data_IF_435210281450
#
_entry.id   IF_435210281450
#
_cell.length_a   1.000
_cell.length_b   1.000
_cell.length_c   1.000
_cell.angle_alpha   90.00
_cell.angle_beta   90.00
_cell.angle_gamma   90.00
#
_symmetry.space_group_name_H-M   'P 1'
#
loop_
_entity.id
_entity.type
_entity.pdbx_description
1 polymer ?
#
# COMPACT_ATOMS: atom_id res chain seq x y z
N UNK A 1 32.68 -12.58 -18.98
CA UNK A 1 32.60 -11.10 -19.00
C UNK A 1 32.31 -10.51 -18.07
N UNK A 2 32.59 -10.03 -16.92
CA UNK A 2 31.84 -9.47 -15.66
C UNK A 2 30.95 -8.48 -15.93
N UNK A 3 30.03 -8.44 -15.60
CA UNK A 3 28.98 -7.24 -15.65
C UNK A 3 29.38 -6.28 -15.28
N UNK A 4 29.35 -5.19 -15.85
CA UNK A 4 29.88 -3.63 -14.67
C UNK A 4 29.04 -3.10 -13.89
N UNK A 5 29.15 -2.90 -13.12
CA UNK A 5 28.54 -2.73 -11.97
C UNK A 5 28.45 -1.11 -12.65
N UNK A 6 26.54 -0.70 -13.09
CA UNK A 6 26.79 0.35 -13.10
C UNK A 6 26.83 1.57 -11.78
N UNK A 7 27.61 1.84 -12.05
CA UNK A 7 27.76 2.88 -10.25
C UNK A 7 26.80 4.27 -10.71
N UNK A 8 25.79 4.37 -9.26
CA UNK A 8 24.91 5.33 -8.94
C UNK A 8 25.36 6.54 -9.67
N UNK A 9 24.80 7.26 -10.67
CA UNK A 9 25.28 8.77 -10.47
C UNK A 9 24.69 9.07 -9.39
N UNK A 10 25.47 10.19 -8.83
CA UNK A 10 25.57 11.04 -7.31
C UNK A 10 25.47 10.55 -6.56
N UNK A 11 26.03 11.13 -5.31
CA UNK A 11 25.92 11.20 -3.90
C UNK A 11 24.97 11.84 -3.50
N UNK A 12 23.85 11.36 -3.80
CA UNK A 12 22.44 11.68 -3.14
C UNK A 12 22.54 11.33 -1.72
N UNK A 13 22.29 12.14 -0.91
CA UNK A 13 22.16 11.64 0.39
C UNK A 13 20.85 10.69 0.53
N UNK A 14 20.45 9.36 1.17
CA UNK A 14 19.30 8.38 1.18
C UNK A 14 18.14 9.19 1.83
N UNK A 15 18.03 10.33 1.98
CA UNK A 15 17.05 10.46 3.10
C UNK A 15 16.16 11.40 2.49
N UNK A 16 15.48 11.30 1.24
CA UNK A 16 14.20 12.02 1.15
C UNK A 16 13.73 10.70 0.01
N UNK A 17 13.36 9.52 -0.16
CA UNK A 17 12.10 8.61 -0.12
C UNK A 17 11.46 7.93 0.87
N UNK A 18 10.99 8.59 1.92
CA UNK A 18 9.90 8.63 3.34
C UNK A 18 8.66 8.97 2.34
N UNK A 19 7.81 7.31 3.10
CA UNK A 19 6.40 7.53 2.93
C UNK A 19 6.42 8.81 3.96
N UNK A 20 5.10 9.40 3.53
CA UNK A 20 4.61 10.79 4.71
C UNK A 20 4.65 10.06 6.30
N UNK A 21 5.71 10.25 6.71
CA UNK A 21 5.42 10.03 8.34
C UNK A 21 5.14 11.56 9.15
N UNK A 22 4.04 10.40 10.04
CA UNK A 22 3.02 11.55 11.11
C UNK A 22 4.02 12.45 12.03
N UNK A 23 5.45 12.21 11.97
CA UNK A 23 6.13 13.44 12.36
C UNK A 23 6.32 14.60 11.67
N UNK A 24 6.48 14.22 10.51
CA UNK A 24 6.38 15.74 9.93
C UNK A 24 5.34 16.29 9.39
N UNK A 25 3.57 15.69 9.54
CA UNK A 25 2.86 16.65 9.56
C UNK A 25 2.52 16.90 11.01
N UNK A 26 3.26 17.02 12.07
CA UNK A 26 3.62 17.21 13.58
C UNK A 26 4.37 18.52 13.73
N UNK A 27 5.49 18.66 12.98
CA UNK A 27 6.45 19.28 12.87
C UNK A 27 7.01 20.49 11.79
N UNK A 28 5.90 20.20 10.72
CA UNK A 28 6.33 20.71 9.41
C UNK A 28 4.67 20.57 9.02
N UNK A 29 3.81 21.31 9.24
CA UNK A 29 2.31 21.03 8.62
C UNK A 29 2.64 22.05 7.27
N UNK A 30 2.54 23.08 7.42
CA UNK A 30 2.30 24.02 6.81
C UNK A 30 3.26 23.56 4.95
N UNK A 31 4.28 22.88 5.27
CA UNK A 31 5.51 22.49 4.22
C UNK A 31 4.51 21.49 3.30
N UNK A 32 4.59 20.54 4.49
CA UNK A 32 3.48 19.37 3.63
C UNK A 32 2.36 19.46 3.40
N UNK A 33 1.40 20.96 3.10
CA UNK A 33 0.04 21.29 2.87
C UNK A 33 0.32 21.78 1.59
N UNK A 34 1.41 22.76 1.95
CA UNK A 34 1.94 22.98 0.33
C UNK A 34 2.22 22.36 -0.72
N UNK A 35 2.91 21.58 -0.28
CA UNK A 35 3.54 20.51 -1.01
C UNK A 35 2.15 19.60 -2.10
N UNK A 36 1.02 19.11 -1.06
CA UNK A 36 0.10 18.70 -1.27
C UNK A 36 -0.88 19.09 -2.55
N UNK A 37 -0.95 20.63 -2.44
CA UNK A 37 -1.06 21.23 -3.24
C UNK A 37 -1.27 20.45 -4.96
N UNK A 38 -0.06 20.38 -5.19
CA UNK A 38 0.87 19.88 -6.26
C UNK A 38 0.00 19.08 -7.12
N UNK A 39 -0.35 18.06 -6.02
CA UNK A 39 -1.78 16.63 -6.40
C UNK A 39 -3.08 17.41 -6.39
N UNK A 40 -3.77 18.34 -6.30
CA UNK A 40 -4.50 19.22 -5.66
C UNK A 40 -5.28 18.59 -4.91
N UNK A 41 -4.63 18.36 -3.71
CA UNK A 41 -5.19 17.51 -2.29
C UNK A 41 -5.08 18.46 -1.45
N UNK A 42 -6.56 18.98 -1.19
CA UNK A 42 -6.99 19.97 0.00
C UNK A 42 -6.98 19.03 1.35
N UNK A 43 -5.98 19.26 2.13
CA UNK A 43 -5.59 18.46 3.48
C UNK A 43 -6.52 19.55 4.38
N UNK A 44 -7.06 18.35 5.61
CA UNK A 44 -8.17 19.22 6.51
C UNK A 44 -7.48 19.64 7.68
N UNK A 45 -6.76 20.64 7.63
CA UNK A 45 -5.68 21.36 9.09
C UNK A 45 -6.32 21.19 10.04
N UNK A 46 -7.37 21.77 10.24
CA UNK A 46 -8.22 21.69 11.69
C UNK A 46 -8.70 20.76 12.25
N UNK A 47 -9.62 19.39 11.25
CA UNK A 47 -9.31 18.65 11.66
C UNK A 47 -8.63 17.70 12.50
N UNK A 48 -7.54 17.96 11.26
CA UNK A 48 -6.39 17.39 11.58
C UNK A 48 -5.35 17.76 13.04
N UNK A 49 -5.27 19.22 13.46
CA UNK A 49 -5.18 19.98 14.71
C UNK A 49 -5.88 19.83 15.87
N UNK A 50 -7.24 19.37 15.69
CA UNK A 50 -8.07 19.06 16.99
C UNK A 50 -7.90 17.58 17.12
N UNK A 51 -7.60 16.76 16.37
CA UNK A 51 -7.72 14.99 16.65
C UNK A 51 -5.75 15.14 17.30
N UNK A 52 -5.14 16.00 16.89
CA UNK A 52 -3.81 15.69 17.66
C UNK A 52 -3.85 16.29 18.73
N UNK A 53 -4.32 17.40 19.49
CA UNK A 53 -4.57 17.79 20.57
C UNK A 53 -5.30 17.23 21.18
N UNK A 54 -6.27 16.37 20.73
CA UNK A 54 -7.48 15.79 21.89
C UNK A 54 -6.18 14.07 22.29
N UNK A 55 -5.45 13.91 21.21
CA UNK A 55 -5.03 12.88 21.51
C UNK A 55 -3.67 13.26 22.72
N UNK A 56 -3.24 14.26 22.47
CA UNK A 56 -1.94 14.63 23.22
C UNK A 56 -2.65 14.60 24.50
N UNK A 57 -3.72 15.21 24.98
CA UNK A 57 -4.41 15.50 26.41
C UNK A 57 -4.70 14.16 26.82
N UNK A 58 -5.61 13.31 25.96
CA UNK A 58 -6.06 12.16 26.28
C UNK A 58 -4.45 11.09 26.53
N UNK A 59 -3.50 11.04 26.40
CA UNK A 59 -2.32 10.59 26.44
C UNK A 59 -1.52 10.63 27.42
N UNK A 60 -1.57 11.88 28.05
CA UNK A 60 -1.33 12.36 29.02
C UNK A 60 -1.96 11.48 30.14
N UNK A 61 -2.69 12.25 30.11
CA UNK A 61 -4.16 11.66 31.06
C UNK A 61 -3.69 10.41 31.21
N UNK A 62 -4.21 9.18 30.08
CA UNK A 62 -3.26 7.77 30.31
C UNK A 62 -2.64 7.39 31.10
N UNK A 63 -1.38 8.00 30.80
CA UNK A 63 0.18 7.90 31.30
C UNK A 63 0.01 8.11 32.84
N UNK A 64 -0.74 9.47 33.20
CA UNK A 64 -0.75 10.05 34.75
C UNK A 64 -1.77 9.33 35.48
N UNK A 65 -2.88 8.79 35.10
CA UNK A 65 -3.51 7.24 35.64
C UNK A 65 -3.00 6.35 35.69
N UNK A 66 -2.23 5.91 35.12
CA UNK A 66 -1.13 4.53 35.10
C UNK A 66 -0.37 4.96 36.20
N UNK A 67 0.63 5.52 36.68
CA UNK A 67 1.43 5.94 37.07
C UNK A 67 1.07 6.06 38.48
N UNK A 68 -0.17 7.06 38.30
CA UNK A 68 -1.05 6.64 40.05
C UNK A 68 -1.28 5.46 40.19
N UNK A 69 -1.94 4.30 39.57
CA UNK A 69 -2.31 3.38 39.56
C UNK A 69 -1.23 2.40 40.03
N UNK A 70 -0.02 2.39 39.51
CA UNK A 70 1.14 1.95 39.55
C UNK A 70 1.73 2.10 41.06
N UNK A 71 1.43 3.93 41.68
CA UNK A 71 1.57 4.18 42.51
C UNK A 71 1.04 3.63 44.21
N UNK A 72 -0.43 3.59 43.88
CA UNK A 72 -1.03 2.65 44.68
C UNK A 72 -1.01 1.92 44.98
N UNK A 73 -1.05 0.91 43.56
CA UNK A 73 -0.72 -0.89 43.73
C UNK A 73 0.49 -1.01 44.93
N UNK A 74 2.00 -0.17 44.89
CA UNK A 74 3.02 -0.28 45.76
C UNK A 74 2.47 0.02 47.02
N UNK A 75 1.74 0.93 47.27
CA UNK A 75 1.31 1.21 48.62
C UNK A 75 0.83 0.27 49.39
N UNK A 76 -0.11 -0.18 48.59
CA UNK A 76 -1.37 -1.99 49.29
C UNK A 76 0.04 -2.83 49.70
N UNK A 77 0.96 -2.87 48.99
CA UNK A 77 2.03 -4.24 49.61
C UNK A 77 2.80 -3.28 51.11
N UNK A 78 2.90 -1.68 50.86
CA UNK A 78 3.70 -1.27 52.16
C UNK A 78 2.62 -1.77 52.99
N UNK A 79 1.58 -1.34 53.11
CA UNK A 79 0.09 -1.26 54.02
C UNK A 79 0.28 -2.62 54.87
N UNK A 80 -0.17 -3.56 53.34
CA UNK A 80 -0.06 -5.01 53.73
C UNK A 80 1.01 -5.48 54.83
N UNK A 81 2.28 -4.92 54.40
CA UNK A 81 3.78 -5.43 55.58
C UNK A 81 3.05 -4.94 56.87
N UNK A 82 2.62 -3.56 56.77
CA UNK A 82 2.55 -2.75 58.18
C UNK A 82 1.56 -3.48 58.88
N UNK A 83 0.29 -4.45 58.61
CA UNK A 83 -0.70 -4.65 59.63
C UNK A 83 -1.64 -3.66 59.27
N UNK A 84 -1.64 -2.51 58.13
CA UNK A 84 -2.64 -2.05 58.27
C UNK A 84 -4.16 -2.02 57.28
N UNK A 85 -5.03 -1.69 57.22
CA UNK A 85 -6.21 -1.60 56.64
C UNK A 85 -6.26 -1.47 55.25
N UNK A 86 -6.66 -2.32 54.21
CA UNK A 86 -5.89 -2.43 52.85
C UNK A 86 -6.84 -2.11 52.14
N UNK A 87 -8.35 -2.07 52.42
CA UNK A 87 -9.92 -1.65 51.92
C UNK A 87 -9.77 -0.87 50.97
N UNK A 88 -9.04 0.51 51.79
CA UNK A 88 -9.63 1.80 51.02
C UNK A 88 -8.74 2.07 49.54
N UNK A 89 -7.23 1.16 50.02
CA UNK A 89 -6.22 1.44 49.14
C UNK A 89 -6.75 0.46 47.55
N UNK A 90 -7.56 -0.20 47.42
CA UNK A 90 -8.56 -1.34 46.99
C UNK A 90 -9.49 -0.69 46.14
N UNK A 91 -9.89 -0.09 46.70
CA UNK A 91 -11.07 0.61 46.26
C UNK A 91 -10.26 1.83 45.41
N UNK A 92 -9.88 2.48 45.99
CA UNK A 92 -8.86 3.55 45.13
C UNK A 92 -8.29 3.05 43.91
N UNK A 93 -7.77 1.33 43.74
CA UNK A 93 -6.78 0.80 42.78
C UNK A 93 -7.97 0.81 41.69
N UNK A 94 -9.17 -0.01 42.30
CA UNK A 94 -10.21 -0.57 41.74
C UNK A 94 -10.85 0.53 40.48
N UNK A 95 -11.21 1.85 41.44
CA UNK A 95 -11.71 3.10 40.44
C UNK A 95 -10.63 3.96 39.35
N UNK A 96 -9.47 3.90 39.90
CA UNK A 96 -8.10 3.83 38.71
C UNK A 96 -8.27 3.28 37.82
N UNK A 97 -8.38 1.45 37.93
CA UNK A 97 -8.44 1.17 37.35
C UNK A 97 -9.73 1.40 36.01
N UNK A 98 -10.51 0.96 36.29
CA UNK A 98 -12.17 1.48 35.53
C UNK A 98 -12.16 3.17 34.69
N UNK A 99 -10.90 4.20 35.47
CA UNK A 99 -10.63 5.04 34.67
C UNK A 99 -9.94 5.00 33.81
N UNK A 100 -8.67 4.10 34.12
CA UNK A 100 -7.98 4.01 33.10
C UNK A 100 -8.36 2.85 31.57
N UNK A 101 -9.08 1.82 32.28
CA UNK A 101 -9.80 1.51 30.88
C UNK A 101 -10.31 2.38 30.12
N UNK A 102 -11.37 3.17 30.71
CA UNK A 102 -11.90 4.67 29.89
C UNK A 102 -11.35 5.11 29.28
N UNK A 103 -9.95 5.68 29.78
CA UNK A 103 -9.26 6.80 28.97
C UNK A 103 -8.43 6.16 27.98
N UNK A 104 -7.95 4.67 27.59
CA UNK A 104 -7.56 4.07 26.87
C UNK A 104 -8.54 3.26 25.78
N UNK A 105 -9.52 3.38 25.86
CA UNK A 105 -10.67 3.11 25.13
C UNK A 105 -10.93 4.65 24.44
N UNK A 106 -11.03 5.73 24.49
CA UNK A 106 -11.09 6.82 24.37
C UNK A 106 -10.01 7.34 23.14
N UNK A 107 -8.66 6.85 23.53
CA UNK A 107 -7.38 7.01 23.53
C UNK A 107 -7.32 5.86 21.64
N UNK A 108 -8.29 4.77 22.12
CA UNK A 108 -8.37 3.86 21.21
C UNK A 108 -9.29 4.49 19.70
N UNK A 109 -10.44 4.73 20.19
CA UNK A 109 -11.22 5.64 19.11
C UNK A 109 -10.73 6.66 18.73
N UNK A 110 -10.01 7.46 19.71
CA UNK A 110 -9.28 8.75 18.96
C UNK A 110 -8.51 8.08 17.57
N UNK A 111 -7.65 7.27 17.95
CA UNK A 111 -6.58 6.87 17.13
C UNK A 111 -7.25 6.32 16.04
N UNK A 112 -8.35 5.35 16.12
CA UNK A 112 -8.33 5.19 14.70
C UNK A 112 -9.05 6.48 13.68
N UNK A 113 -10.12 7.17 14.42
CA UNK A 113 -10.30 8.44 13.81
C UNK A 113 -9.07 9.13 12.85
N UNK A 114 -8.04 9.52 13.88
CA UNK A 114 -6.82 9.88 13.45
C UNK A 114 -5.96 8.87 12.26
N UNK A 115 -5.92 7.95 12.18
CA UNK A 115 -5.71 6.78 11.70
C UNK A 115 -6.21 6.70 9.81
N UNK A 116 -7.91 6.86 10.07
CA UNK A 116 -8.60 6.65 8.90
C UNK A 116 -8.39 8.43 7.98
N UNK A 117 -8.48 9.41 8.86
CA UNK A 117 -7.66 11.17 8.28
C UNK A 117 -6.43 11.02 7.53
N UNK A 118 -5.40 9.95 8.05
CA UNK A 118 -3.92 10.06 7.74
C UNK A 118 -4.06 9.05 6.71
N UNK A 119 -4.35 7.76 6.66
CA UNK A 119 -4.95 6.91 5.63
C UNK A 119 -5.30 7.59 3.91
N UNK A 120 -6.22 8.61 4.36
CA UNK A 120 -6.52 9.69 2.97
C UNK A 120 -5.67 10.15 2.44
N UNK A 121 -4.52 10.83 3.29
CA UNK A 121 -3.56 11.46 2.44
C UNK A 121 -2.26 11.38 1.86
N UNK A 122 -2.52 11.34 0.31
CA UNK A 122 -0.90 11.29 -0.49
C UNK A 122 0.48 11.35 -0.55
N UNK A 123 1.02 10.89 -0.45
CA UNK A 123 2.77 10.62 -0.28
C UNK A 123 2.79 12.53 -0.80
N UNK A 124 3.59 13.31 -0.20
CA UNK A 124 4.50 14.41 -0.57
C UNK A 124 4.83 14.30 -2.03
N UNK A 125 5.15 15.13 -3.00
CA UNK A 125 5.66 14.46 -3.76
C UNK A 125 7.12 15.38 -3.80
N UNK A 126 7.94 14.89 -4.64
CA UNK A 126 9.33 15.38 -4.92
C UNK A 126 9.75 16.87 -5.58
N UNK A 127 10.55 17.80 -5.08
CA UNK A 127 10.48 19.29 -5.50
C UNK A 127 10.50 19.20 -6.99
N UNK A 128 10.93 18.32 -7.92
CA UNK A 128 11.30 17.94 -9.04
C UNK A 128 10.02 18.08 -10.09
N UNK A 129 9.20 17.39 -9.29
CA UNK A 129 7.23 17.38 -9.80
C UNK A 129 6.74 18.73 -10.13
N UNK A 130 6.30 18.90 -11.35
CA UNK A 130 5.33 19.82 -11.75
C UNK A 130 4.25 19.85 -10.91
N UNK A 131 3.45 21.29 -11.20
CA UNK A 131 2.14 21.24 -10.87
C UNK A 131 1.28 21.12 -12.21
N UNK A 132 0.06 20.55 -11.79
CA UNK A 132 -0.66 20.24 -13.11
C UNK A 132 -2.32 19.32 -12.82
N UNK A 133 -2.69 19.33 -14.02
CA UNK A 133 -4.16 19.06 -13.70
C UNK A 133 -4.21 17.52 -14.65
N UNK A 134 -3.24 17.72 -15.38
CA UNK A 134 -3.35 16.06 -16.49
C UNK A 134 -2.14 15.67 -16.70
N UNK A 135 -1.78 14.69 -17.43
CA UNK A 135 -0.71 13.94 -18.31
C UNK A 135 -0.11 15.16 -19.20
N UNK A 136 -0.80 15.87 -19.86
CA UNK A 136 -0.29 16.95 -20.61
C UNK A 136 0.88 18.15 -19.78
N UNK A 137 0.49 18.08 -18.48
CA UNK A 137 1.57 18.96 -18.10
C UNK A 137 2.79 17.79 -17.29
N UNK A 138 2.91 16.84 -17.74
CA UNK A 138 4.39 16.16 -17.41
C UNK A 138 5.53 16.50 -18.17
N UNK A 139 6.41 16.55 -17.38
CA UNK A 139 7.91 17.12 -18.10
C UNK A 139 8.48 16.30 -18.30
N UNK A 140 8.83 15.74 -19.59
CA UNK A 140 9.74 14.64 -20.46
C UNK A 140 11.18 14.97 -19.82
N UNK A 141 11.63 13.72 -19.24
CA UNK A 141 12.98 13.52 -18.21
C UNK A 141 13.84 13.18 -19.32
N UNK A 142 13.67 12.35 -20.12
CA UNK A 142 14.13 12.16 -21.28
C UNK A 142 13.98 10.96 -22.50
N UNK A 143 14.35 11.35 -23.81
CA UNK A 143 14.10 10.20 -24.45
C UNK A 143 14.99 8.99 -24.53
N UNK A 144 14.34 7.70 -25.48
CA UNK A 144 15.45 6.42 -25.85
C UNK A 144 14.87 6.24 -27.34
N UNK A 145 15.99 6.12 -27.84
CA UNK A 145 15.74 5.22 -29.47
C UNK A 145 14.81 6.72 -30.21
N UNK A 146 14.56 6.23 -31.71
CA UNK A 146 13.62 6.57 -32.25
C UNK A 146 12.72 5.74 -32.46
N UNK A 147 10.93 6.56 -32.67
CA UNK A 147 10.00 5.64 -33.07
C UNK A 147 10.17 5.28 -34.61
N UNK A 148 9.83 4.78 -35.06
CA UNK A 148 10.23 3.78 -36.23
C UNK A 148 8.81 4.20 -37.21
N UNK A 149 9.70 4.93 -38.93
CA UNK A 149 8.45 5.72 -39.15
C UNK A 149 8.07 4.02 -40.51
N UNK A 150 6.84 3.95 -40.72
CA UNK A 150 6.16 2.71 -41.10
C UNK A 150 5.95 3.36 -43.12
N UNK A 151 6.02 2.65 -44.25
CA UNK A 151 5.15 3.20 -44.91
C UNK A 151 4.45 2.43 -45.81
N UNK A 152 3.69 2.05 -44.36
CA UNK A 152 2.44 1.32 -44.66
C UNK A 152 1.17 2.09 -43.64
N UNK A 153 0.14 1.50 -43.68
CA UNK A 153 -0.94 2.24 -42.44
C UNK A 153 -0.79 1.27 -41.47
N UNK A 154 -0.07 2.15 -39.92
CA UNK A 154 -0.43 1.00 -39.18
C UNK A 154 -1.51 0.49 -38.55
N UNK A 155 -1.30 -0.52 -37.72
CA UNK A 155 -3.14 -0.91 -37.57
C UNK A 155 -2.28 -1.56 -35.66
N UNK A 156 -3.44 -1.52 -34.96
CA UNK A 156 -3.20 -1.39 -33.30
C UNK A 156 -3.35 -3.30 -32.91
N UNK A 157 -2.71 -3.92 -31.99
CA UNK A 157 -3.17 -4.69 -31.89
C UNK A 157 -4.71 -5.46 -31.84
N UNK A 158 -5.28 -5.01 -31.99
CA UNK A 158 -6.92 -5.33 -31.78
C UNK A 158 -7.35 -5.39 -32.83
N UNK A 159 -7.15 -4.34 -33.89
CA UNK A 159 -7.71 -4.67 -35.30
C UNK A 159 -6.48 -5.84 -35.94
N UNK A 160 -5.13 -5.86 -35.31
CA UNK A 160 -4.52 -7.14 -36.08
C UNK A 160 -5.55 -8.72 -35.47
N UNK A 161 -5.55 -8.54 -34.37
CA UNK A 161 -6.10 -9.54 -33.59
C UNK A 161 -7.83 -9.91 -34.29
N UNK A 162 -8.47 -9.30 -34.40
CA UNK A 162 -9.54 -9.26 -34.95
C UNK A 162 -9.09 -9.85 -36.19
N UNK A 163 -8.66 -9.22 -37.45
CA UNK A 163 -8.28 -9.70 -38.08
C UNK A 163 -7.88 -11.31 -38.69
N UNK A 164 -7.28 -11.56 -37.73
CA UNK A 164 -6.89 -12.88 -37.54
C UNK A 164 -7.86 -13.91 -36.60
N UNK A 165 -8.40 -13.37 -36.45
CA UNK A 165 -9.64 -14.22 -35.91
C UNK A 165 -9.72 -14.68 -34.61
N UNK A 166 -8.52 -14.21 -33.90
CA UNK A 166 -7.57 -14.66 -32.80
C UNK A 166 -7.92 -13.99 -31.47
N UNK A 167 -9.24 -12.58 -31.87
CA UNK A 167 -9.38 -11.67 -30.85
C UNK A 167 -10.76 -11.67 -31.04
N UNK A 168 -11.85 -12.13 -29.73
CA UNK A 168 -12.96 -11.83 -29.41
C UNK A 168 -13.78 -10.89 -28.57
N UNK A 169 -13.95 -9.87 -28.40
CA UNK A 169 -14.52 -9.05 -27.53
C UNK A 169 -16.00 -9.27 -27.17
N UNK A 170 -16.74 -9.75 -28.44
CA UNK A 170 -18.24 -9.63 -28.44
C UNK A 170 -18.41 -11.14 -27.81
N UNK A 171 -17.66 -11.96 -27.81
CA UNK A 171 -17.77 -13.50 -27.40
C UNK A 171 -17.83 -13.16 -25.78
N UNK A 172 -16.14 -12.57 -25.56
CA UNK A 172 -16.17 -12.10 -24.42
C UNK A 172 -17.40 -11.33 -23.31
N UNK A 173 -17.60 -10.59 -23.84
CA UNK A 173 -18.73 -9.94 -23.32
C UNK A 173 -20.36 -10.53 -23.47
N UNK A 174 -20.66 -11.18 -23.61
CA UNK A 174 -21.10 -12.29 -23.53
C UNK A 174 -21.47 -13.24 -22.08
N UNK A 175 -20.11 -13.51 -22.28
CA UNK A 175 -19.45 -14.76 -20.90
C UNK A 175 -19.80 -13.54 -19.53
N UNK A 176 -18.75 -12.70 -19.95
CA UNK A 176 -18.17 -11.65 -18.79
C UNK A 176 -18.55 -10.14 -18.15
N UNK A 177 -19.05 -9.58 -19.53
CA UNK A 177 -19.28 -8.31 -19.80
C UNK A 177 -18.67 -7.56 -20.76
N UNK A 178 -18.37 -6.04 -20.40
CA UNK A 178 -17.82 -5.39 -21.30
C UNK A 178 -16.02 -5.36 -20.96
N UNK A 179 -15.43 -5.19 -21.60
CA UNK A 179 -14.03 -5.19 -21.63
C UNK A 179 -13.27 -6.51 -21.07
N UNK A 180 -13.63 -7.66 -21.21
CA UNK A 180 -13.26 -8.96 -21.05
C UNK A 180 -13.13 -8.81 -22.55
N UNK A 181 -12.32 -10.05 -22.80
CA UNK A 181 -10.99 -10.57 -24.21
C UNK A 181 -11.14 -11.97 -24.05
N UNK A 182 -12.06 -12.51 -25.13
CA UNK A 182 -11.22 -13.91 -25.84
C UNK A 182 -10.27 -14.18 -26.62
N UNK A 183 -9.87 -15.12 -26.31
CA UNK A 183 -8.24 -15.31 -27.71
C UNK A 183 -8.35 -16.60 -27.73
N UNK A 184 -8.21 -17.01 -29.06
CA UNK A 184 -7.89 -18.73 -29.68
C UNK A 184 -6.90 -18.67 -30.57
N UNK A 185 -6.37 -20.02 -30.40
CA UNK A 185 -5.33 -20.70 -31.55
C UNK A 185 -4.16 -19.91 -31.28
N UNK A 186 -3.49 -19.30 -32.55
CA UNK A 186 -2.30 -18.96 -32.41
C UNK A 186 -1.63 -17.91 -31.35
N UNK A 187 -2.80 -16.83 -31.25
CA UNK A 187 -2.46 -15.83 -30.67
C UNK A 187 -2.42 -16.16 -29.48
N UNK A 188 -2.95 -17.31 -28.97
CA UNK A 188 -2.66 -17.75 -27.22
C UNK A 188 -1.39 -18.43 -27.02
N UNK A 189 -0.92 -19.61 -28.08
CA UNK A 189 0.37 -19.65 -28.03
C UNK A 189 1.11 -18.80 -28.15
N UNK A 190 1.18 -17.46 -28.95
CA UNK A 190 2.10 -16.40 -28.88
C UNK A 190 1.89 -15.92 -27.24
N UNK A 191 0.74 -15.79 -26.87
CA UNK A 191 1.29 -14.86 -25.41
C UNK A 191 1.14 -15.78 -24.41
N UNK A 192 1.53 -17.13 -24.65
CA UNK A 192 2.01 -18.08 -23.62
C UNK A 192 3.71 -17.87 -23.72
N UNK A 193 4.27 -17.69 -25.11
CA UNK A 193 5.67 -17.70 -25.62
C UNK A 193 5.95 -16.40 -24.95
N UNK A 194 5.02 -15.07 -25.08
CA UNK A 194 5.40 -13.96 -24.85
C UNK A 194 6.13 -14.01 -23.27
N UNK A 195 4.78 -14.59 -22.58
CA UNK A 195 5.22 -14.83 -20.65
C UNK A 195 5.91 -15.36 -20.67
N UNK A 196 6.42 -16.97 -21.05
CA UNK A 196 7.28 -17.86 -20.70
C UNK A 196 9.07 -16.78 -20.94
N UNK A 197 8.81 -16.02 -22.00
CA UNK A 197 10.06 -15.04 -22.59
C UNK A 197 10.55 -14.43 -21.46
N UNK A 198 9.49 -13.68 -21.24
CA UNK A 198 9.36 -12.65 -20.41
C UNK A 198 9.81 -12.57 -18.65
N UNK A 199 9.77 -13.88 -18.35
CA UNK A 199 9.71 -15.06 -16.69
C UNK A 199 11.64 -15.13 -16.87
N UNK A 200 11.64 -16.09 -18.26
CA UNK A 200 13.10 -16.38 -18.23
C UNK A 200 14.13 -15.50 -18.70
N UNK A 201 13.73 -14.42 -19.09
CA UNK A 201 14.51 -13.25 -19.19
C UNK A 201 15.03 -12.52 -17.84
N UNK A 202 14.21 -12.43 -16.86
CA UNK A 202 14.27 -11.84 -15.43
C UNK A 202 14.79 -13.35 -14.84
N UNK A 203 14.82 -14.32 -14.44
CA UNK A 203 15.47 -15.26 -13.61
C UNK A 203 16.72 -14.93 -14.96
N UNK A 204 17.17 -15.50 -15.87
CA UNK A 204 18.23 -15.68 -16.24
C UNK A 204 18.96 -15.12 -16.25
N UNK A 205 18.71 -13.53 -16.62
CA UNK A 205 19.51 -12.12 -17.44
C UNK A 205 19.69 -11.22 -16.13
N UNK A 206 18.42 -11.07 -14.66
CA UNK A 206 18.17 -10.41 -13.77
C UNK A 206 18.31 -11.08 -12.82
N UNK A 207 18.31 -11.84 -12.34
CA UNK A 207 18.57 -12.75 -11.12
C UNK A 207 17.20 -12.66 -10.48
N UNK A 208 16.23 -13.03 -10.93
CA UNK A 208 15.08 -12.89 -9.91
C UNK A 208 14.86 -14.30 -9.55
N UNK A 209 13.83 -14.43 -8.26
CA UNK A 209 13.48 -15.57 -8.57
C UNK A 209 11.55 -15.73 -8.75
N UNK A 210 11.39 -16.51 -9.72
CA UNK A 210 10.16 -16.59 -9.59
C UNK A 210 9.60 -16.84 -8.76
N UNK A 211 8.11 -16.82 -8.55
CA UNK A 211 7.38 -16.54 -7.25
C UNK A 211 5.91 -17.11 -7.92
N UNK A 212 5.11 -18.05 -7.21
CA UNK A 212 3.91 -18.82 -7.28
C UNK A 212 2.98 -17.92 -6.35
N UNK A 213 1.76 -16.80 -6.25
CA UNK A 213 1.23 -16.17 -4.93
C UNK A 213 -0.28 -16.65 -5.42
N UNK A 214 -1.13 -16.56 -4.09
CA UNK A 214 -2.57 -16.57 -4.45
C UNK A 214 -3.11 -15.81 -5.08
N UNK A 215 -4.42 -15.67 -6.08
CA UNK A 215 -4.97 -15.04 -6.90
C UNK A 215 -5.88 -14.30 -6.23
N UNK A 216 -6.31 -14.62 -5.21
CA UNK A 216 -7.86 -14.60 -3.80
C UNK A 216 -6.54 -13.79 -2.65
N UNK A 217 -6.88 -12.79 -2.23
CA UNK A 217 -6.60 -12.22 -0.89
C UNK A 217 -7.27 -11.25 0.07
N UNK A 218 -6.99 -11.51 1.48
CA UNK A 218 -7.68 -10.40 2.23
C UNK A 218 -7.37 -9.32 2.44
N UNK A 219 -7.94 -8.50 2.97
CA UNK A 219 -7.94 -7.38 3.35
C UNK A 219 -6.81 -6.42 3.12
N UNK A 220 -6.40 -7.41 4.54
CA UNK A 220 -4.69 -6.91 5.40
C UNK A 220 -3.48 -6.92 4.21
N UNK A 221 -3.80 -7.96 2.84
CA UNK A 221 -2.63 -8.05 2.39
C UNK A 221 -2.34 -6.62 1.89
N UNK A 222 -3.89 -6.09 1.05
CA UNK A 222 -4.38 -4.79 0.31
C UNK A 222 -4.23 -3.81 0.75
N UNK A 223 -4.41 -3.97 2.14
CA UNK A 223 -3.85 -2.79 3.03
C UNK A 223 -2.03 -2.60 3.03
N UNK A 224 -1.68 -3.88 3.12
CA UNK A 224 -0.40 -3.92 3.30
C UNK A 224 0.73 -3.07 1.64
N UNK A 225 -0.35 -2.83 0.73
CA UNK A 225 0.45 -2.03 -0.61
C UNK A 225 -0.56 -1.22 -0.95
N UNK A 226 -0.92 -0.56 -0.30
CA UNK A 226 -1.57 0.87 -0.04
C UNK A 226 -3.07 0.55 -0.93
N UNK A 227 -3.66 -0.56 -1.36
CA UNK A 227 -5.34 -0.99 -2.40
C UNK A 227 -6.08 -0.64 -1.11
N UNK A 228 -5.91 -0.80 -0.14
CA UNK A 228 -6.97 -0.61 0.60
C UNK A 228 -6.73 0.84 1.88
N UNK A 229 -7.82 1.93 1.94
CA UNK A 229 -8.81 1.90 1.88
C UNK A 229 -9.00 2.16 0.45
N UNK A 230 -8.34 3.27 -0.12
CA UNK A 230 -8.93 4.29 -1.80
C UNK A 230 -9.37 3.70 -2.77
N UNK A 231 -9.32 2.38 -2.30
CA UNK A 231 -8.76 1.60 -3.94
C UNK A 231 -10.46 0.91 -3.84
N UNK A 232 -10.77 0.81 -2.89
CA UNK A 232 -11.98 -0.82 -2.09
C UNK A 232 -13.02 -0.96 -2.99
N UNK A 233 -13.47 0.37 -4.19
CA UNK A 233 -14.32 0.59 -4.75
C UNK A 233 -14.05 -0.40 -5.97
N UNK A 234 -12.43 -0.25 -6.34
CA UNK A 234 -11.94 -0.79 -7.78
C UNK A 234 -11.51 -2.33 -7.67
N UNK A 235 -11.82 -2.90 -6.29
CA UNK A 235 -11.80 -4.33 -6.26
C UNK A 235 -12.92 -5.15 -6.45
N UNK A 236 -12.41 -5.93 -6.92
CA UNK A 236 -13.41 -7.34 -7.23
C UNK A 236 -13.38 -7.95 -5.61
N UNK A 237 -14.54 -8.04 -4.85
CA UNK A 237 -14.69 -8.84 -3.74
C UNK A 237 -15.73 -9.62 -3.75
N UNK A 238 -15.12 -10.54 -3.24
CA UNK A 238 -15.77 -12.32 -2.87
C UNK A 238 -15.96 -12.68 -1.69
N UNK A 239 -17.28 -12.43 -1.23
CA UNK A 239 -17.90 -12.73 0.24
C UNK A 239 -18.92 -14.26 0.11
N UNK A 240 -18.40 -14.76 0.93
CA UNK A 240 -18.74 -15.71 1.51
C UNK A 240 -19.15 -15.94 2.88
N UNK A 241 -19.63 -17.35 3.45
CA UNK A 241 -20.52 -17.18 4.68
C UNK A 241 -19.24 -17.54 5.55
N UNK A 242 -17.86 -17.75 5.18
CA UNK A 242 -16.50 -17.88 5.91
C UNK A 242 -15.05 -17.33 5.41
N UNK A 243 -15.39 -17.01 4.19
CA UNK A 243 -14.49 -15.54 3.62
C UNK A 243 -15.05 -14.58 3.07
N UNK A 244 -13.87 -13.63 3.21
CA UNK A 244 -13.59 -12.16 2.89
C UNK A 244 -12.61 -11.76 1.97
N UNK A 245 -12.55 -12.64 0.79
CA UNK A 245 -11.39 -12.04 -0.14
C UNK A 245 -11.59 -11.06 -1.31
N UNK A 246 -10.55 -10.84 -1.75
CA UNK A 246 -10.60 -10.01 -3.46
C UNK A 246 -10.02 -10.66 -4.27
N UNK A 247 -10.26 -10.39 -5.37
CA UNK A 247 -9.44 -10.76 -6.60
C UNK A 247 -8.27 -9.74 -6.37
N UNK A 248 -6.93 -10.17 -6.65
CA UNK A 248 -6.29 -9.49 -7.08
C UNK A 248 -5.55 -8.39 -7.83
N UNK A 249 -6.05 -7.05 -7.44
CA UNK A 249 -5.76 -6.13 -8.80
C UNK A 249 -4.03 -6.29 -9.45
N UNK A 250 -3.52 -6.97 -9.21
CA UNK A 250 -1.17 -7.24 -9.69
C UNK A 250 -0.71 -7.92 -8.47
N UNK A 251 -0.28 -8.76 -9.61
CA UNK A 251 0.87 -9.90 -8.72
C UNK A 251 1.53 -9.27 -7.41
N UNK A 252 2.32 -7.70 -7.56
CA UNK A 252 2.92 -7.03 -6.82
C UNK A 252 2.41 -7.23 -5.32
N UNK A 253 1.10 -7.62 -5.03
CA UNK A 253 -0.02 -7.34 -3.61
C UNK A 253 0.32 -8.36 -2.76
N UNK A 254 0.00 -10.24 -3.59
CA UNK A 254 0.52 -11.15 -2.53
C UNK A 254 2.26 -10.93 -2.74
N UNK A 255 2.77 -10.69 -3.36
CA UNK A 255 4.51 -11.21 -3.41
C UNK A 255 4.94 -10.04 -2.59
N UNK A 256 4.95 -9.36 -2.55
CA UNK A 256 5.29 -8.03 -1.50
C UNK A 256 4.99 -8.10 0.31
N UNK A 257 3.81 -8.67 0.61
CA UNK A 257 3.36 -9.54 1.17
C UNK A 257 3.94 -10.35 1.92
N UNK A 258 4.72 -11.18 0.58
CA UNK A 258 5.76 -12.80 1.62
C UNK A 258 7.01 -12.50 2.58
N UNK A 259 7.02 -10.60 2.69
CA UNK A 259 7.78 -10.52 4.10
C UNK A 259 7.12 -9.34 4.98
N UNK A 260 5.75 -9.58 4.88
CA UNK A 260 4.97 -8.93 6.05
C UNK A 260 5.25 -9.44 6.83
N UNK A 261 4.97 -8.39 8.44
CA UNK A 261 5.46 -9.17 9.74
C UNK A 261 6.58 -9.92 10.12
N UNK A 262 7.67 -9.54 9.56
CA UNK A 262 8.54 -9.96 8.89
C UNK A 262 10.08 -9.33 9.46
N UNK A 263 11.13 -9.57 9.84
CA UNK A 263 11.94 -8.68 10.54
C UNK A 263 13.29 -9.65 9.56
N UNK A 264 13.99 -8.64 8.09
CA UNK A 264 14.58 -9.24 7.28
C UNK A 264 16.15 -8.91 8.09
N UNK A 265 17.21 -10.08 8.11
CA UNK A 265 18.56 -9.31 7.77
C UNK A 265 19.07 -8.86 6.53
N UNK A 266 19.81 -8.13 6.78
CA UNK A 266 20.44 -7.43 5.95
C UNK A 266 21.64 -8.03 4.51
N UNK A 267 21.69 -9.09 4.83
CA UNK A 267 22.21 -10.29 3.95
C UNK A 267 21.37 -10.28 2.95
N UNK A 268 20.01 -10.86 3.57
CA UNK A 268 18.86 -11.50 2.47
C UNK A 268 18.42 -9.68 1.34
N UNK A 269 18.86 -9.46 1.56
CA UNK A 269 18.62 -7.67 0.63
C UNK A 269 19.35 -7.80 -0.15
N UNK A 270 19.51 -7.12 -1.53
CA UNK A 270 17.74 -7.14 -2.13
C UNK A 270 16.84 -9.02 -2.50
N UNK A 271 15.89 -8.47 -1.82
CA UNK A 271 14.83 -9.40 -2.40
C UNK A 271 13.81 -9.33 -3.78
N UNK A 272 14.12 -10.08 -4.48
CA UNK A 272 13.51 -10.14 -5.99
C UNK A 272 12.69 -11.22 -6.66
N UNK A 273 11.59 -10.76 -6.94
CA UNK A 273 10.70 -11.59 -7.14
C UNK A 273 10.12 -11.56 -8.55
N UNK A 274 9.55 -12.28 -9.65
CA UNK A 274 9.03 -12.34 -10.40
C UNK A 274 7.64 -13.06 -10.35
N UNK A 275 6.37 -12.81 -11.05
CA UNK A 275 5.11 -13.58 -10.99
C UNK A 275 4.24 -13.02 -12.24
N UNK A 276 3.90 -14.34 -12.97
CA UNK A 276 2.93 -13.92 -13.72
C UNK A 276 1.00 -14.34 -12.51
N UNK A 277 0.61 -13.25 -13.09
CA UNK A 277 -0.80 -13.63 -12.44
C UNK A 277 -1.94 -13.17 -13.21
N UNK A 278 -3.30 -13.84 -13.78
CA UNK A 278 -4.17 -12.96 -13.76
C UNK A 278 -3.82 -11.40 -13.05
N UNK A 279 -4.84 -10.11 -13.54
CA UNK A 279 -4.69 -9.51 -12.85
C UNK A 279 -6.04 -8.57 -12.81
N UNK A 280 -7.26 -8.30 -12.00
CA UNK A 280 -8.57 -7.95 -12.02
C UNK A 280 -8.59 -6.59 -11.54
N UNK A 281 -9.01 -5.45 -11.97
CA UNK A 281 -9.38 -4.23 -11.99
C UNK A 281 -10.74 -4.17 -13.09
N UNK A 282 -11.98 -3.79 -11.74
CA UNK A 282 -13.15 -3.52 -13.11
C UNK A 282 -13.32 -1.89 -13.64
N UNK A 283 -12.13 -1.35 -13.60
CA UNK A 283 -12.36 -0.03 -14.37
C UNK A 283 -10.99 -0.76 -15.39
N UNK A 284 -10.08 -1.83 -15.78
CA UNK A 284 -9.61 -2.23 -16.56
C UNK A 284 -9.71 -3.35 -16.89
N UNK A 285 -9.66 -4.13 -17.75
CA UNK A 285 -10.20 -5.46 -18.32
C UNK A 285 -9.13 -6.57 -17.41
N UNK A 286 -8.93 -7.60 -17.81
CA UNK A 286 -8.49 -8.57 -17.31
C UNK A 286 -7.17 -8.72 -18.14
N UNK A 287 -5.68 -8.05 -17.52
CA UNK A 287 -4.47 -8.05 -18.30
C UNK A 287 -3.48 -9.04 -17.94
N UNK A 288 -3.08 -9.73 -18.87
CA UNK A 288 -1.70 -10.14 -17.91
C UNK A 288 -0.72 -9.56 -17.77
N UNK A 289 -0.37 -9.01 -16.92
CA UNK A 289 0.44 -8.05 -16.63
C UNK A 289 2.25 -8.95 -15.47
N UNK A 290 3.53 -9.51 -16.55
CA UNK A 290 4.44 -9.77 -15.72
C UNK A 290 4.96 -8.18 -14.73
N UNK A 291 5.01 -8.28 -13.93
CA UNK A 291 6.34 -7.31 -13.24
C UNK A 291 6.93 -8.09 -12.62
N UNK A 292 8.09 -7.13 -12.32
CA UNK A 292 9.11 -7.58 -11.83
C UNK A 292 9.50 -6.58 -10.60
N UNK A 293 8.86 -6.77 -9.35
CA UNK A 293 9.11 -6.33 -8.21
C UNK A 293 10.77 -6.13 -7.70
#
# INVERSE_FOLDING_TARGET
MHPRRLGRPDGRKTTDLNMLDSKLLRSDLESVVEKLKIKNFVFDVDAFRELEEQRKVLQVSTQELQSERNTRSRAIGAAKASGEDIQPLLDEVASLGDKLKQAESELGDLQVKLDELLQGIPNVPHDSVPSGDSEDDNTVVSHWGEPPQFDFEVRDHIDLGEALGGIDFERAARISGARFVTMTGPLVTLQRALIQFMINQHIQEHGYTEAYAPYLVNEATLFGTGQMPKFKQDLFHIKSENHDLYLIPTAEVPVTNFVADSILEAGELPLKFVAHTPVSDPRRVLTVVIRAA
#
